data_IF_070623659332
#
_entry.id   IF_070623659332
#
_cell.length_a   1.000
_cell.length_b   1.000
_cell.length_c   1.000
_cell.angle_alpha   90.00
_cell.angle_beta   90.00
_cell.angle_gamma   90.00
#
_symmetry.space_group_name_H-M   'P 1'
#
loop_
_entity.id
_entity.type
_entity.pdbx_description
1 polymer ?
#
# COMPACT_ATOMS: atom_id res chain seq x y z
N UNK A 1 -30.61 -28.90 20.03
CA UNK A 1 -30.21 -29.36 18.93
C UNK A 1 -29.29 -30.54 19.10
N UNK A 2 -29.45 -31.65 18.86
CA UNK A 2 -28.81 -32.63 19.32
C UNK A 2 -27.14 -32.90 18.70
N UNK A 3 -26.49 -33.41 19.55
CA UNK A 3 -25.06 -33.42 18.44
C UNK A 3 -25.00 -34.19 17.56
N UNK A 4 -26.09 -35.33 17.36
CA UNK A 4 -25.89 -36.23 15.88
C UNK A 4 -26.33 -34.96 14.76
N UNK A 5 -27.04 -34.33 14.88
CA UNK A 5 -27.76 -33.54 14.08
C UNK A 5 -26.71 -32.42 13.32
N UNK A 6 -25.73 -31.45 14.44
CA UNK A 6 -24.67 -30.92 13.77
C UNK A 6 -23.65 -31.78 12.87
N UNK A 7 -23.67 -32.64 13.47
CA UNK A 7 -22.65 -33.98 12.62
C UNK A 7 -22.87 -34.50 11.62
N UNK A 8 -24.42 -34.34 11.22
CA UNK A 8 -24.87 -34.42 9.63
C UNK A 8 -24.72 -33.43 8.85
N UNK A 9 -25.01 -31.80 9.87
CA UNK A 9 -25.12 -31.09 8.81
C UNK A 9 -23.45 -30.45 8.32
N UNK A 10 -22.29 -30.91 9.29
CA UNK A 10 -20.79 -30.75 8.76
C UNK A 10 -20.57 -31.54 8.09
N UNK A 11 -20.94 -32.88 7.64
CA UNK A 11 -20.23 -34.15 6.76
C UNK A 11 -21.47 -33.28 5.57
N UNK A 12 -22.26 -32.84 5.21
CA UNK A 12 -23.12 -32.16 3.73
C UNK A 12 -22.54 -31.20 3.37
N UNK A 13 -21.74 -30.28 4.02
CA UNK A 13 -20.80 -29.09 4.39
C UNK A 13 -19.91 -29.86 3.32
N UNK A 14 -18.56 -30.52 3.97
CA UNK A 14 -17.79 -31.05 3.56
C UNK A 14 -18.09 -31.82 2.24
N UNK A 15 -18.84 -32.71 2.12
CA UNK A 15 -19.42 -33.04 0.98
C UNK A 15 -19.34 -31.90 -0.09
N UNK A 16 -20.31 -30.81 0.06
CA UNK A 16 -20.19 -29.34 -1.08
C UNK A 16 -19.30 -29.48 -1.29
N UNK A 17 -18.52 -28.88 0.10
CA UNK A 17 -16.78 -28.11 -0.71
C UNK A 17 -16.23 -29.47 -1.69
N UNK A 18 -16.14 -30.33 -1.61
CA UNK A 18 -15.34 -31.41 -2.37
C UNK A 18 -16.13 -31.37 -4.01
N UNK A 19 -17.76 -31.49 -4.24
CA UNK A 19 -17.94 -31.15 -5.46
C UNK A 19 -17.99 -29.45 -6.08
N UNK A 20 -17.75 -28.61 -5.34
CA UNK A 20 -17.86 -27.29 -5.86
C UNK A 20 -15.99 -27.07 -6.23
N UNK A 21 -15.03 -27.94 -5.16
CA UNK A 21 -13.75 -28.20 -5.88
C UNK A 21 -13.76 -28.87 -7.33
N UNK A 22 -14.34 -29.79 -7.36
CA UNK A 22 -14.19 -30.31 -8.40
C UNK A 22 -15.03 -29.30 -9.71
N UNK A 23 -15.83 -28.82 -9.92
CA UNK A 23 -17.04 -27.99 -10.76
C UNK A 23 -16.07 -26.83 -11.03
N UNK A 24 -15.36 -26.94 -9.96
CA UNK A 24 -14.47 -24.97 -10.91
C UNK A 24 -12.81 -25.35 -10.91
N UNK A 25 -12.96 -26.94 -11.41
CA UNK A 25 -11.79 -27.66 -11.87
C UNK A 25 -10.46 -26.70 -11.24
N UNK A 26 -10.44 -26.55 -9.39
CA UNK A 26 -9.80 -26.72 -8.44
C UNK A 26 -8.92 -27.97 -8.14
N UNK A 27 -7.74 -27.99 -8.65
CA UNK A 27 -7.18 -29.60 -8.70
C UNK A 27 -5.88 -29.33 -8.12
N UNK A 28 -5.12 -28.92 -7.12
CA UNK A 28 -4.13 -28.85 -6.99
C UNK A 28 -3.37 -29.92 -5.75
N UNK A 29 -2.27 -31.06 -6.38
CA UNK A 29 -2.28 -31.77 -5.50
C UNK A 29 -1.89 -31.66 -3.67
N UNK A 30 -1.89 -30.43 -3.41
CA UNK A 30 -1.79 -29.82 -2.50
C UNK A 30 -2.95 -29.33 -1.85
N UNK A 31 -4.61 -29.15 -2.58
CA UNK A 31 -5.79 -29.07 -1.84
C UNK A 31 -6.38 -30.33 -2.26
N UNK A 32 -6.26 -31.20 -2.83
CA UNK A 32 -6.84 -32.50 -2.62
C UNK A 32 -5.97 -33.50 -1.27
N UNK A 33 -4.91 -33.22 -0.90
CA UNK A 33 -3.64 -33.78 -0.17
C UNK A 33 -4.77 -32.88 1.21
N UNK A 34 -4.84 -31.57 1.35
CA UNK A 34 -5.45 -30.98 2.91
C UNK A 34 -7.31 -31.55 2.61
N UNK A 35 -8.12 -31.17 1.59
CA UNK A 35 -9.34 -32.11 1.62
C UNK A 35 -9.47 -33.78 2.60
N UNK A 36 -8.36 -34.52 1.64
CA UNK A 36 -8.52 -36.13 2.97
C UNK A 36 -7.78 -35.99 4.27
N UNK A 37 -7.13 -34.66 4.36
CA UNK A 37 -6.33 -34.61 5.70
C UNK A 37 -7.77 -34.06 6.83
N UNK A 38 -8.14 -32.80 5.87
CA UNK A 38 -9.71 -32.60 6.84
C UNK A 38 -10.62 -33.70 7.10
N UNK A 39 -10.89 -34.41 6.44
CA UNK A 39 -11.45 -35.34 6.35
C UNK A 39 -11.34 -36.43 7.40
N UNK A 40 -10.31 -36.86 7.97
CA UNK A 40 -9.61 -37.71 8.78
C UNK A 40 -9.60 -37.08 9.97
N UNK A 41 -9.60 -35.49 10.32
CA UNK A 41 -9.36 -35.09 11.22
C UNK A 41 -11.14 -34.59 11.89
N UNK A 42 -11.75 -34.50 11.13
CA UNK A 42 -13.28 -34.78 11.47
C UNK A 42 -13.88 -35.47 11.58
N UNK A 43 -13.63 -36.94 11.24
CA UNK A 43 -13.84 -38.53 11.71
C UNK A 43 -13.07 -38.41 12.81
N UNK A 44 -12.47 -38.16 13.56
CA UNK A 44 -11.43 -38.03 14.80
C UNK A 44 -12.19 -36.94 15.62
N UNK A 45 -13.22 -36.17 15.07
CA UNK A 45 -13.30 -35.11 16.18
C UNK A 45 -12.44 -34.12 16.73
N UNK A 46 -11.21 -34.20 15.85
CA UNK A 46 -10.40 -33.12 16.19
C UNK A 46 -10.43 -31.92 15.43
N UNK A 47 -11.36 -31.20 16.37
CA UNK A 47 -11.77 -29.78 15.48
C UNK A 47 -10.87 -28.77 15.27
N UNK A 48 -10.18 -28.34 16.45
CA UNK A 48 -8.24 -27.41 16.20
C UNK A 48 -8.13 -27.42 14.86
N UNK A 49 -7.63 -29.26 14.77
CA UNK A 49 -7.04 -29.28 13.46
C UNK A 49 -7.31 -29.43 12.04
N UNK A 50 -8.87 -30.02 12.32
CA UNK A 50 -10.02 -29.05 10.96
C UNK A 50 -9.44 -27.66 10.70
N UNK A 51 -10.24 -27.22 11.84
CA UNK A 51 -9.86 -25.61 11.52
C UNK A 51 -8.71 -24.87 10.91
N UNK A 52 -7.81 -25.69 11.25
CA UNK A 52 -6.44 -25.49 10.56
C UNK A 52 -6.13 -25.58 9.28
N UNK A 53 -6.22 -26.73 9.06
CA UNK A 53 -6.63 -27.60 7.44
C UNK A 53 -7.53 -26.75 6.10
N UNK A 54 -9.01 -26.26 7.31
CA UNK A 54 -9.68 -25.56 6.53
C UNK A 54 -9.09 -24.17 5.98
N UNK A 55 -8.63 -23.47 6.87
CA UNK A 55 -7.99 -22.37 6.43
C UNK A 55 -6.90 -22.64 5.30
N UNK A 56 -6.28 -23.50 5.41
CA UNK A 56 -5.35 -23.84 4.03
C UNK A 56 -5.93 -23.87 3.08
N UNK A 57 -6.94 -24.66 3.11
CA UNK A 57 -7.83 -24.80 1.83
C UNK A 57 -8.71 -23.51 1.45
N UNK A 58 -9.49 -22.80 2.34
CA UNK A 58 -9.64 -21.52 1.82
C UNK A 58 -9.24 -20.70 1.21
N UNK A 59 -7.51 -20.22 1.82
CA UNK A 59 -6.40 -19.49 1.36
C UNK A 59 -6.23 -19.81 0.14
N UNK A 60 -5.91 -21.25 -0.07
CA UNK A 60 -5.77 -21.55 -1.94
C UNK A 60 -6.90 -21.40 -2.98
N UNK A 61 -7.99 -21.76 -2.39
CA UNK A 61 -9.01 -21.20 -3.30
C UNK A 61 -10.10 -20.08 -3.15
N UNK A 62 -9.70 -19.00 -2.10
CA UNK A 62 -10.33 -17.76 -1.89
C UNK A 62 -8.55 -17.60 -1.65
N UNK A 63 -8.18 -16.69 -2.73
CA UNK A 63 -6.75 -16.10 -2.31
C UNK A 63 -6.79 -14.33 -2.00
N UNK A 64 -8.44 -14.16 -2.34
CA UNK A 64 -9.26 -12.30 -1.81
C UNK A 64 -9.91 -13.02 -0.63
N UNK A 65 -9.93 -12.25 0.42
CA UNK A 65 -10.79 -12.11 0.95
C UNK A 65 -11.57 -10.53 0.85
N UNK A 66 -12.77 -11.56 0.27
CA UNK A 66 -13.51 -10.04 -0.40
C UNK A 66 -14.50 -9.05 0.58
N UNK A 67 -14.93 -9.88 2.02
CA UNK A 67 -14.96 -9.43 2.97
C UNK A 67 -14.00 -7.63 3.57
N UNK A 68 -12.76 -8.61 3.52
CA UNK A 68 -11.62 -7.39 3.74
C UNK A 68 -11.44 -6.48 3.08
N UNK A 69 -11.53 -6.89 1.96
CA UNK A 69 -11.38 -5.63 0.38
C UNK A 69 -12.35 -4.52 0.56
N UNK A 70 -13.86 -5.40 0.89
CA UNK A 70 -15.01 -3.99 0.79
C UNK A 70 -15.01 -2.98 2.14
N UNK A 71 -13.92 -3.42 3.32
CA UNK A 71 -13.89 -3.32 4.41
C UNK A 71 -12.97 -2.09 3.82
N UNK A 72 -12.02 -2.79 3.09
CA UNK A 72 -10.92 -1.73 3.12
C UNK A 72 -11.37 -0.29 2.20
N UNK A 73 -12.39 -1.15 0.96
CA UNK A 73 -12.97 0.30 -0.12
C UNK A 73 -13.73 1.10 0.30
N UNK A 74 -14.10 0.53 1.33
CA UNK A 74 -14.95 1.49 2.45
C UNK A 74 -14.17 2.69 2.98
N UNK A 75 -13.16 2.23 3.69
CA UNK A 75 -12.62 3.16 4.17
C UNK A 75 -11.69 4.02 3.16
N UNK A 76 -11.58 3.70 2.23
CA UNK A 76 -10.93 4.36 0.83
C UNK A 76 -11.83 5.39 0.50
N UNK A 77 -12.93 4.83 0.60
CA UNK A 77 -14.51 6.36 0.32
C UNK A 77 -14.36 7.32 1.23
N UNK A 78 -14.84 7.02 2.20
CA UNK A 78 -14.71 8.04 3.17
C UNK A 78 -13.74 8.73 3.40
N UNK A 79 -12.09 8.60 3.00
CA UNK A 79 -11.19 9.50 3.09
C UNK A 79 -11.07 10.33 1.36
N UNK A 80 -11.59 9.58 0.54
CA UNK A 80 -11.71 10.02 -0.77
C UNK A 80 -13.08 11.21 -0.59
N UNK A 81 -13.94 11.70 0.14
CA UNK A 81 -14.32 12.32 0.73
C UNK A 81 -14.16 13.49 0.66
N UNK A 82 -12.97 13.20 1.38
CA UNK A 82 -12.08 14.39 2.78
C UNK A 82 -11.78 15.18 1.70
N UNK A 83 -11.44 14.67 0.59
CA UNK A 83 -10.41 15.38 -0.46
C UNK A 83 -11.03 15.58 -1.44
N UNK A 84 -12.62 15.49 -1.59
CA UNK A 84 -12.89 15.79 -2.82
C UNK A 84 -13.02 17.14 -2.86
N UNK A 85 -13.17 17.43 -4.41
CA UNK A 85 -13.38 19.04 -4.58
C UNK A 85 -12.22 19.60 -4.13
N UNK A 86 -10.93 19.29 -3.34
CA UNK A 86 -9.75 19.94 -3.02
C UNK A 86 -8.60 19.97 -4.35
N UNK A 87 -7.86 21.25 -3.67
CA UNK A 87 -6.72 21.14 -4.39
C UNK A 87 -5.50 20.11 -3.51
N UNK A 88 -5.13 19.39 -3.89
CA UNK A 88 -3.81 18.61 -3.23
C UNK A 88 -2.40 18.25 -3.65
N UNK A 89 -1.27 18.30 -3.20
CA UNK A 89 -0.35 17.81 -3.26
C UNK A 89 -0.23 16.52 -2.99
N UNK A 90 0.12 15.41 -4.03
CA UNK A 90 -0.20 14.04 -3.76
C UNK A 90 1.32 13.50 -3.45
N UNK A 91 1.86 12.80 -2.31
CA UNK A 91 3.43 12.30 -2.32
C UNK A 91 3.00 10.88 -2.68
N UNK A 92 3.62 10.66 -3.94
CA UNK A 92 3.34 9.52 -4.23
C UNK A 92 4.89 8.47 -4.33
N UNK A 93 5.34 7.55 -4.74
CA UNK A 93 6.44 6.46 -3.79
C UNK A 93 6.33 5.04 -3.76
N UNK A 94 7.38 4.22 -3.65
CA UNK A 94 7.52 2.92 -3.45
C UNK A 94 7.50 3.15 -1.74
N UNK A 95 7.45 1.89 -1.00
CA UNK A 95 7.83 1.69 0.43
C UNK A 95 8.98 2.17 0.90
N UNK A 96 8.81 2.86 1.76
CA UNK A 96 10.38 3.44 2.79
C UNK A 96 10.87 4.52 1.60
N UNK A 97 10.36 5.16 0.54
CA UNK A 97 10.74 5.96 -0.49
C UNK A 97 10.81 7.83 0.67
N UNK A 98 9.77 7.67 2.03
CA UNK A 98 10.21 8.52 2.50
C UNK A 98 9.37 9.67 2.51
N UNK A 99 8.27 9.48 2.19
CA UNK A 99 6.82 10.13 2.05
C UNK A 99 6.71 11.07 3.36
N UNK A 100 6.09 9.86 4.37
CA UNK A 100 5.90 10.84 5.80
C UNK A 100 6.83 11.09 6.29
N UNK A 101 7.85 10.98 6.02
CA UNK A 101 8.95 11.71 6.78
C UNK A 101 9.16 13.08 6.01
N UNK A 102 9.14 12.97 4.58
CA UNK A 102 9.41 14.48 3.98
C UNK A 102 8.16 15.38 4.21
N UNK A 103 6.94 14.79 4.82
CA UNK A 103 5.87 15.81 5.32
C UNK A 103 6.08 15.68 6.77
N UNK A 104 6.88 15.25 7.40
CA UNK A 104 7.11 15.86 8.67
C UNK A 104 8.32 16.63 8.71
N UNK A 105 8.98 16.69 8.11
CA UNK A 105 10.29 17.76 7.37
C UNK A 105 9.92 18.77 7.55
N UNK A 106 8.52 18.90 6.28
CA UNK A 106 8.33 19.96 5.50
C UNK A 106 7.42 20.77 6.54
N UNK A 107 6.83 20.13 7.26
CA UNK A 107 6.13 21.02 8.37
C UNK A 107 6.70 21.38 9.33
N UNK A 108 7.78 21.00 9.75
CA UNK A 108 9.49 21.62 10.95
C UNK A 108 8.93 20.72 12.19
N UNK A 109 8.65 19.34 11.75
CA UNK A 109 8.76 18.66 12.49
C UNK A 109 10.08 18.17 12.93
N UNK A 110 10.46 18.08 14.35
CA UNK A 110 11.64 17.55 14.71
C UNK A 110 12.08 16.38 14.43
N UNK A 111 13.10 16.08 14.11
CA UNK A 111 13.55 14.61 13.25
C UNK A 111 14.77 14.44 14.16
N UNK A 112 14.78 13.39 14.46
CA UNK A 112 15.88 12.26 15.46
C UNK A 112 16.61 11.24 14.44
N UNK A 113 17.55 10.86 14.72
CA UNK A 113 17.80 9.74 13.80
C UNK A 113 17.90 8.70 14.89
N UNK A 114 17.35 7.36 14.53
CA UNK A 114 17.29 6.33 15.63
C UNK A 114 18.33 5.22 15.10
N UNK A 115 17.88 3.89 15.69
CA UNK A 115 18.53 2.84 15.50
C UNK A 115 16.99 1.88 15.98
N UNK A 116 16.33 1.18 15.29
CA UNK A 116 15.24 0.56 15.32
C UNK A 116 15.47 -0.80 14.65
N UNK A 117 16.00 -2.24 15.21
CA UNK A 117 16.33 -3.47 15.00
C UNK A 117 17.57 -3.21 14.17
N UNK A 118 18.50 -2.52 14.67
CA UNK A 118 19.79 -2.93 13.14
C UNK A 118 19.29 -1.71 12.04
N UNK A 119 18.35 -1.51 11.89
CA UNK A 119 18.36 -0.26 11.21
C UNK A 119 17.74 0.88 11.24
N UNK A 120 18.74 2.01 10.76
CA UNK A 120 18.63 3.49 10.99
C UNK A 120 17.57 3.99 10.61
N UNK A 121 16.60 4.70 11.40
CA UNK A 121 15.38 5.70 11.43
C UNK A 121 15.54 6.56 11.37
N UNK A 122 14.34 7.53 11.05
CA UNK A 122 14.48 9.12 11.47
C UNK A 122 12.79 9.06 11.55
N UNK A 123 12.78 9.38 12.69
CA UNK A 123 11.59 9.47 13.50
C UNK A 123 11.23 10.65 14.25
N UNK A 124 9.92 11.79 14.31
CA UNK A 124 9.32 12.51 14.71
C UNK A 124 9.36 13.02 16.34
N UNK A 125 10.34 14.13 16.67
CA UNK A 125 10.43 14.04 18.42
C UNK A 125 9.68 14.77 18.74
N UNK A 126 9.01 16.07 17.75
CA UNK A 126 8.34 17.31 18.23
C UNK A 126 7.78 17.97 17.35
N UNK A 127 6.26 17.67 17.20
CA UNK A 127 5.34 17.47 16.65
C UNK A 127 4.59 18.83 16.32
N UNK A 128 4.95 19.85 15.52
CA UNK A 128 4.13 21.55 15.33
C UNK A 128 2.72 21.15 14.90
N UNK A 129 2.55 20.31 14.05
CA UNK A 129 1.08 20.48 13.49
C UNK A 129 0.58 19.20 13.58
N UNK A 130 -0.97 19.46 14.60
CA UNK A 130 -1.97 18.31 15.24
C UNK A 130 -2.22 17.07 13.84
N UNK A 131 -2.72 17.47 12.59
CA UNK A 131 -2.57 16.23 11.99
C UNK A 131 -1.89 15.87 11.48
N UNK A 132 -0.27 15.92 11.88
CA UNK A 132 0.53 14.75 11.87
C UNK A 132 0.67 14.04 12.30
N UNK A 133 0.18 13.64 13.69
CA UNK A 133 -0.47 13.03 15.01
C UNK A 133 -0.24 11.80 14.24
N UNK A 134 -1.47 12.01 12.67
CA UNK A 134 -2.23 10.55 12.54
C UNK A 134 -0.90 10.35 11.57
N UNK A 135 0.02 10.63 10.79
CA UNK A 135 0.55 10.05 10.51
C UNK A 135 2.29 9.07 11.29
N UNK A 136 2.25 8.04 10.61
CA UNK A 136 2.88 7.32 11.47
C UNK A 136 4.19 6.81 10.35
N UNK A 137 5.56 7.64 11.07
CA UNK A 137 6.68 7.13 10.25
C UNK A 137 7.67 5.79 11.71
N UNK A 138 7.33 4.33 10.90
CA UNK A 138 8.01 3.31 11.51
C UNK A 138 8.36 2.47 10.65
N UNK A 139 9.86 1.85 10.58
CA UNK A 139 10.24 1.06 9.42
C UNK A 139 9.87 -0.75 9.20
N UNK A 140 8.35 -0.64 10.35
CA UNK A 140 7.56 -2.25 9.95
C UNK A 140 5.79 -1.68 10.50
N UNK A 141 5.92 -0.43 10.56
CA UNK A 141 4.25 0.26 10.43
C UNK A 141 3.63 -0.77 10.08
N UNK A 142 3.11 -2.08 10.65
CA UNK A 142 1.66 -2.70 10.20
C UNK A 142 0.36 -1.26 10.37
N UNK A 143 0.29 -0.56 9.19
CA UNK A 143 -0.58 -0.09 8.78
C UNK A 143 -1.98 -0.71 8.73
N UNK A 144 -2.51 -0.58 9.88
CA UNK A 144 -4.00 -1.11 9.82
C UNK A 144 -4.99 -0.61 8.83
N UNK A 145 -4.19 0.65 8.57
CA UNK A 145 -5.14 1.01 7.27
C UNK A 145 -4.41 1.82 6.74
N UNK A 146 -3.72 1.46 5.39
CA UNK A 146 -3.00 2.53 4.51
C UNK A 146 -3.83 3.67 3.57
N UNK A 147 -4.69 4.24 4.34
CA UNK A 147 -5.21 5.13 3.56
C UNK A 147 -4.43 6.60 3.77
N UNK A 148 -5.13 7.56 2.19
CA UNK A 148 -4.20 8.65 2.09
C UNK A 148 -4.66 9.68 3.56
N UNK A 149 -3.71 9.88 3.84
CA UNK A 149 -3.52 10.45 5.32
C UNK A 149 -3.35 12.36 4.85
N UNK A 150 -4.49 12.98 4.87
CA UNK A 150 -4.45 14.07 4.71
C UNK A 150 -3.76 14.85 5.54
N UNK A 151 -2.79 16.09 5.41
CA UNK A 151 -2.30 16.83 6.44
C UNK A 151 -3.11 18.42 5.73
N UNK A 152 -3.65 19.52 6.57
CA UNK A 152 -3.79 20.26 6.28
C UNK A 152 -2.86 21.50 6.17
N UNK A 153 -2.17 22.24 5.52
CA UNK A 153 -1.16 23.19 5.74
C UNK A 153 -1.32 24.82 5.31
N UNK A 154 -1.55 25.67 6.66
CA UNK A 154 -2.14 26.78 5.93
C UNK A 154 -0.84 27.86 5.52
N UNK A 155 -0.74 28.59 4.62
CA UNK A 155 0.69 28.72 3.73
C UNK A 155 1.15 30.24 5.05
N UNK A 156 0.43 30.53 5.80
CA UNK A 156 0.72 31.67 6.94
C UNK A 156 1.72 30.89 8.00
N UNK A 157 1.38 29.62 8.46
CA UNK A 157 2.18 28.44 9.54
C UNK A 157 3.85 27.82 9.22
N UNK A 158 3.89 28.26 7.19
CA UNK A 158 4.94 27.72 6.92
C UNK A 158 5.57 29.09 6.18
N UNK A 159 5.51 30.38 6.22
CA UNK A 159 6.11 31.30 5.37
C UNK A 159 5.82 31.29 4.19
N UNK A 160 5.46 30.75 3.85
CA UNK A 160 4.64 30.52 2.16
C UNK A 160 3.91 31.84 1.65
N UNK A 161 4.12 32.35 0.59
CA UNK A 161 3.66 33.03 -0.22
C UNK A 161 1.85 32.76 -0.60
N UNK A 162 0.96 33.38 0.15
CA UNK A 162 -0.60 33.24 -0.09
C UNK A 162 -1.47 32.81 0.85
N UNK A 163 -2.61 33.47 0.80
CA UNK A 163 -4.14 33.34 1.70
C UNK A 163 -4.28 32.12 1.80
N UNK A 164 -4.32 31.23 1.43
CA UNK A 164 -5.03 30.16 1.37
C UNK A 164 -4.50 29.02 2.09
N UNK A 165 -5.19 28.00 2.06
CA UNK A 165 -4.07 26.15 2.76
C UNK A 165 -4.19 25.47 1.46
N UNK A 166 -3.26 24.64 1.55
CA UNK A 166 -2.62 23.13 0.93
C UNK A 166 -3.05 22.31 1.61
N UNK A 167 -3.49 20.87 1.14
CA UNK A 167 -3.26 20.15 1.49
C UNK A 167 -2.71 18.81 1.17
N UNK A 168 -1.97 18.48 2.06
CA UNK A 168 -0.40 17.89 1.70
C UNK A 168 -1.62 15.70 2.36
N UNK A 169 -1.13 14.77 0.70
CA UNK A 169 -1.50 13.72 1.02
C UNK A 169 -0.64 12.58 1.12
N UNK A 170 -0.08 12.15 1.98
CA UNK A 170 0.62 10.70 2.62
C UNK A 170 -0.26 9.58 1.44
N UNK A 171 0.46 9.00 0.39
CA UNK A 171 -0.23 7.95 0.01
C UNK A 171 -0.19 7.00 0.28
N UNK A 172 -0.54 5.48 0.38
CA UNK A 172 -0.24 4.42 0.33
C UNK A 172 1.21 3.86 -0.53
N UNK A 173 1.51 3.36 -0.13
CA UNK A 173 2.95 2.42 -0.77
C UNK A 173 2.12 1.48 -2.31
N UNK A 174 3.15 2.02 -3.00
CA UNK A 174 2.88 0.62 -4.44
C UNK A 174 3.42 -0.29 -4.26
N UNK A 175 3.06 -1.67 -4.26
CA UNK A 175 3.33 -2.68 -4.19
C UNK A 175 3.57 -3.34 -2.84
N UNK A 176 2.56 -2.54 -1.95
CA UNK A 176 2.61 -3.44 -0.36
C UNK A 176 2.39 -5.04 -0.45
N UNK A 177 3.13 -5.74 0.40
CA UNK A 177 3.23 -7.01 0.74
C UNK A 177 2.48 -7.82 1.62
N UNK A 178 1.62 -6.42 1.97
CA UNK A 178 0.69 -6.67 3.24
C UNK A 178 -0.82 -7.57 2.89
N UNK A 179 -0.78 -7.94 1.36
CA UNK A 179 -1.62 -9.01 1.21
C UNK A 179 -2.92 -7.98 -0.34
N UNK A 180 -2.88 -9.15 -1.09
CA UNK A 180 -3.35 -8.61 -2.63
C UNK A 180 -4.85 -7.57 -2.30
N UNK A 181 -5.84 -8.25 -1.02
CA UNK A 181 -6.87 -6.87 -0.75
C UNK A 181 -6.23 -5.43 -0.41
N UNK A 182 -4.64 -5.51 0.37
CA UNK A 182 -4.44 -4.42 0.74
C UNK A 182 -3.98 -3.28 -0.36
N UNK A 183 -3.22 -4.27 -1.48
CA UNK A 183 -2.65 -3.91 -2.87
C UNK A 183 -3.64 -3.37 -3.89
N UNK A 184 -4.82 -4.46 -3.78
CA UNK A 184 -5.88 -3.25 -4.75
C UNK A 184 -6.49 -2.01 -3.95
N UNK A 185 -7.13 -2.30 -2.70
CA UNK A 185 -7.48 -1.06 -2.07
C UNK A 185 -6.31 0.06 -2.07
N UNK A 186 -5.02 -0.06 -1.83
CA UNK A 186 -4.39 1.19 -1.96
C UNK A 186 -3.77 1.86 -3.63
N UNK A 187 -4.13 0.75 -4.61
CA UNK A 187 -4.34 1.48 -6.26
C UNK A 187 -5.89 1.86 -5.77
N UNK A 188 -6.97 1.92 -5.24
CA UNK A 188 -8.13 2.19 -6.09
C UNK A 188 -8.04 3.63 -4.97
N UNK A 189 -7.37 3.75 -4.03
CA UNK A 189 -6.96 4.97 -3.28
C UNK A 189 -6.82 6.05 -4.08
N UNK A 190 -5.55 5.87 -5.19
CA UNK A 190 -4.67 6.65 -5.82
C UNK A 190 -5.53 7.25 -6.28
N UNK A 191 -6.43 6.36 -7.67
CA UNK A 191 -7.32 6.83 -8.62
C UNK A 191 -8.28 7.31 -7.90
N UNK A 192 -8.91 7.14 -7.31
CA UNK A 192 -10.23 8.03 -6.82
C UNK A 192 -9.47 9.50 -6.36
N UNK A 193 -8.28 9.22 -5.73
CA UNK A 193 -8.33 10.46 -4.69
C UNK A 193 -7.75 11.53 -6.08
N UNK A 194 -6.99 10.74 -7.16
CA UNK A 194 -7.01 11.91 -8.27
C UNK A 194 -8.61 12.03 -9.34
N UNK A 195 -8.92 11.37 -9.26
CA UNK A 195 -10.56 11.67 -9.71
C UNK A 195 -11.51 12.84 -9.18
N UNK A 196 -11.28 12.48 -7.99
CA UNK A 196 -12.42 13.54 -6.94
C UNK A 196 -11.89 14.59 -6.52
N UNK A 197 -10.42 15.24 -6.51
CA UNK A 197 -9.93 16.49 -6.11
C UNK A 197 -10.63 17.41 -7.52
N UNK A 198 -10.10 18.83 -6.91
CA UNK A 198 -10.25 19.98 -7.85
C UNK A 198 -9.24 20.05 -8.61
N UNK A 199 -7.81 19.67 -8.11
CA UNK A 199 -6.50 19.14 -9.06
C UNK A 199 -5.32 18.45 -7.86
N UNK A 200 -4.44 17.90 -8.61
CA UNK A 200 -3.65 17.16 -7.62
C UNK A 200 -2.34 17.74 -8.69
N UNK A 201 -1.79 17.88 -8.01
CA UNK A 201 0.64 18.07 -8.15
C UNK A 201 0.81 16.88 -7.45
N UNK A 202 0.96 15.94 -8.06
CA UNK A 202 1.61 14.66 -8.07
C UNK A 202 3.20 14.93 -7.73
N UNK A 203 3.70 14.06 -6.66
CA UNK A 203 5.19 14.45 -6.12
C UNK A 203 5.58 13.06 -5.82
N UNK A 204 6.31 12.91 -6.82
CA UNK A 204 7.16 11.33 -7.04
C UNK A 204 8.16 10.92 -5.58
N UNK A 205 8.01 10.87 -4.73
CA UNK A 205 9.74 10.38 -4.13
C UNK A 205 10.35 9.37 -4.26
N UNK A 206 11.79 9.53 -4.99
CA UNK A 206 12.62 8.71 -5.01
C UNK A 206 13.42 8.49 -4.23
N UNK A 207 13.71 7.31 -3.65
CA UNK A 207 14.76 7.10 -2.63
C UNK A 207 16.20 5.88 -3.15
N UNK A 208 17.22 6.62 -2.92
CA UNK A 208 18.24 5.91 -3.71
C UNK A 208 18.93 4.57 -3.18
N UNK A 209 18.19 3.92 -2.10
CA UNK A 209 17.95 2.74 -1.97
C UNK A 209 17.06 2.32 -2.36
N UNK A 210 15.83 2.22 -3.04
CA UNK A 210 14.77 2.14 -3.80
C UNK A 210 14.88 2.08 -5.22
N UNK A 211 16.11 2.85 -5.37
CA UNK A 211 16.52 2.92 -7.57
C UNK A 211 17.04 1.95 -7.50
N UNK A 212 17.72 0.95 -7.26
CA UNK A 212 18.23 0.32 -7.38
C UNK A 212 20.00 0.47 -8.50
N UNK A 213 20.71 -0.29 -8.77
CA UNK A 213 21.63 -0.78 -9.48
C UNK A 213 21.61 0.08 -10.50
N UNK A 214 20.26 -0.63 -11.17
CA UNK A 214 20.06 -0.27 -12.71
C UNK A 214 18.51 0.30 -12.77
N UNK A 215 18.61 1.32 -12.02
CA UNK A 215 17.41 1.72 -12.04
C UNK A 215 15.96 1.11 -12.15
N UNK A 216 16.29 -0.13 -12.28
CA UNK A 216 14.67 -0.86 -11.58
C UNK A 216 13.57 -0.26 -10.94
N UNK A 217 13.68 0.34 -9.76
CA UNK A 217 12.88 0.53 -9.08
C UNK A 217 11.99 2.16 -9.55
N UNK A 218 13.00 2.31 -10.25
CA UNK A 218 12.60 3.74 -10.71
C UNK A 218 11.33 3.04 -12.49
N UNK A 219 12.19 2.34 -13.00
CA UNK A 219 11.23 1.45 -13.84
C UNK A 219 9.91 0.73 -13.55
N UNK A 220 9.87 0.57 -12.73
CA UNK A 220 8.76 -0.47 -11.82
C UNK A 220 7.67 0.90 -11.62
N UNK A 221 8.41 1.85 -10.99
CA UNK A 221 7.39 3.11 -10.32
C UNK A 221 6.81 3.90 -11.59
N UNK A 222 7.06 4.64 -12.64
CA UNK A 222 7.43 4.40 -13.88
C UNK A 222 6.07 3.28 -14.30
N UNK A 223 5.94 2.18 -14.44
CA UNK A 223 5.13 1.53 -14.90
C UNK A 223 4.10 1.65 -14.37
N UNK A 224 3.98 1.55 -12.85
CA UNK A 224 2.92 1.80 -11.92
C UNK A 224 2.09 2.67 -12.28
N UNK A 225 2.83 3.56 -12.32
CA UNK A 225 1.99 4.91 -12.45
C UNK A 225 1.16 5.36 -14.06
N UNK A 226 2.14 5.09 -14.99
CA UNK A 226 1.02 4.52 -16.28
C UNK A 226 0.45 4.15 -16.47
N UNK A 227 0.06 2.98 -15.36
CA UNK A 227 -1.19 1.88 -15.36
C UNK A 227 -2.63 2.45 -14.55
N UNK A 228 -2.09 3.10 -13.43
CA UNK A 228 -2.59 3.99 -12.69
C UNK A 228 -3.51 5.24 -13.15
N UNK A 229 -2.73 6.50 -13.74
CA UNK A 229 -3.02 7.82 -14.27
C UNK A 229 -3.32 7.48 -16.14
N UNK A 230 -4.20 7.64 -16.26
CA UNK A 230 -4.34 7.55 -17.98
C UNK A 230 -3.31 8.74 -18.59
N UNK A 231 -3.29 8.83 -19.70
CA UNK A 231 -2.25 9.54 -20.32
C UNK A 231 -1.06 10.18 -19.30
N UNK A 232 -0.01 9.21 -19.25
CA UNK A 232 0.77 9.79 -17.72
C UNK A 232 1.88 10.89 -18.86
N UNK A 233 1.90 10.27 -20.28
CA UNK A 233 2.85 11.13 -21.30
C UNK A 233 2.63 12.60 -21.16
N UNK A 234 1.54 12.80 -21.32
CA UNK A 234 0.97 14.23 -21.63
C UNK A 234 1.02 14.96 -20.06
N UNK A 235 0.41 14.41 -19.20
CA UNK A 235 0.72 15.03 -17.51
C UNK A 235 1.83 14.94 -17.08
N UNK A 236 2.98 14.22 -17.56
CA UNK A 236 4.48 14.36 -17.09
C UNK A 236 4.73 15.79 -16.77
N UNK A 237 4.61 16.75 -17.02
CA UNK A 237 5.18 17.75 -16.63
C UNK A 237 4.26 18.29 -15.29
N UNK A 238 2.99 18.05 -15.37
CA UNK A 238 2.14 17.98 -13.88
C UNK A 238 3.20 17.47 -12.42
N UNK A 239 4.19 16.32 -12.79
CA UNK A 239 4.83 16.04 -11.38
C UNK A 239 6.03 16.87 -11.08
N UNK A 240 5.97 16.98 -9.44
CA UNK A 240 7.42 17.36 -9.52
C UNK A 240 8.23 16.37 -9.02
N UNK A 241 9.59 15.88 -8.48
CA UNK A 241 10.04 14.40 -8.22
C UNK A 241 11.22 15.71 -7.02
N UNK A 242 10.95 14.31 -5.83
CA UNK A 242 11.86 14.43 -4.76
C UNK A 242 13.35 13.48 -5.17
N UNK A 243 14.53 13.53 -4.75
CA UNK A 243 15.56 12.55 -4.78
C UNK A 243 15.57 12.41 -3.20
N UNK A 244 15.03 10.91 -2.30
CA UNK A 244 15.98 10.80 -0.71
C UNK A 244 16.61 10.43 -0.70
N UNK A 245 17.39 10.30 1.09
CA UNK A 245 17.85 9.38 0.93
C UNK A 245 19.83 9.11 0.57
N UNK A 246 19.64 9.99 -0.73
CA UNK A 246 20.77 10.37 -1.83
C UNK A 246 22.39 10.67 -0.35
N UNK A 247 23.05 9.64 -0.49
CA UNK A 247 24.47 10.24 -0.14
C UNK A 247 24.89 11.32 -1.05
N UNK A 248 26.11 11.88 0.19
CA UNK A 248 26.38 13.21 -0.35
C UNK A 248 27.32 12.94 -1.86
N UNK A 249 28.17 12.07 -1.92
CA UNK A 249 28.61 12.04 -2.86
C UNK A 249 28.02 11.34 -4.43
N UNK A 250 27.16 11.05 -3.94
CA UNK A 250 25.90 10.49 -5.48
C UNK A 250 24.91 11.71 -5.65
N UNK A 251 24.72 12.76 -5.14
CA UNK A 251 24.09 13.69 -5.43
C UNK A 251 24.47 14.60 -6.80
N UNK A 252 26.25 14.84 -6.45
CA UNK A 252 26.62 15.51 -8.11
C UNK A 252 26.17 14.79 -9.38
N UNK A 253 26.17 13.22 -8.75
CA UNK A 253 25.92 12.69 -10.39
C UNK A 253 24.24 12.02 -10.98
N UNK A 254 23.47 12.47 -9.79
CA UNK A 254 22.29 12.07 -10.15
C UNK A 254 21.93 12.37 -11.81
N UNK A 255 22.20 13.58 -12.25
CA UNK A 255 21.53 14.52 -13.37
C UNK A 255 22.59 13.29 -14.51
N UNK A 256 23.63 13.24 -14.42
CA UNK A 256 24.67 12.60 -15.97
C UNK A 256 24.31 11.24 -15.64
N UNK A 257 23.43 10.48 -14.42
CA UNK A 257 23.32 9.18 -14.53
C UNK A 257 21.76 9.03 -15.16
N UNK A 258 21.00 9.66 -14.82
CA UNK A 258 19.50 9.91 -15.53
C UNK A 258 19.91 10.34 -17.46
N UNK A 259 20.55 10.83 -17.78
CA UNK A 259 20.37 11.20 -18.97
C UNK A 259 21.40 9.75 -19.33
N UNK A 260 22.28 8.98 -18.85
CA UNK A 260 22.51 8.02 -19.59
C UNK A 260 21.02 6.94 -19.56
N UNK A 261 20.56 6.92 -18.48
CA UNK A 261 19.76 5.74 -18.62
C UNK A 261 18.54 6.03 -19.74
N UNK A 262 18.29 7.35 -20.17
CA UNK A 262 17.70 8.08 -21.28
C UNK A 262 17.90 7.41 -22.45
N UNK A 263 18.95 7.65 -22.64
CA UNK A 263 20.21 7.00 -24.01
C UNK A 263 19.82 5.73 -24.16
N UNK A 264 20.18 4.79 -23.45
CA UNK A 264 20.01 3.44 -23.33
C UNK A 264 19.08 2.87 -23.58
N UNK A 265 17.70 3.40 -23.13
CA UNK A 265 16.28 3.27 -23.53
C UNK A 265 15.76 3.83 -24.72
N UNK A 266 16.85 4.86 -25.69
CA UNK A 266 16.15 5.02 -26.47
C UNK A 266 16.83 3.98 -28.15
N UNK A 267 17.51 3.18 -27.63
CA UNK A 267 18.46 1.92 -28.21
C UNK A 267 17.49 0.79 -28.11
#
# INVERSE_FOLDING_TARGET
>A
MSSDYRKLEIDEELQCLKERLKLEKISSTKIQHAVETLSIYMKHENWKSSLIILKEILHEIMPLNIYELFRLVKSVDDTANLIKDKKIIFSLGNTGSGKSTTIHFLLGSKMIKTEINGLNHIEPTEIKNVDLKRIVTAPFAKSIIRCITQVTVYFKDIDAYGQDSIILCDSPDFGDTNGPEVDIANGIAIVRAIRVCESVKPVLLISYTSIGDRYEGLKDLTYTLARLIQNTKDQIKAFSYIFTKYPKNEKETIHASLETINNTLSD
#
